data_IF_391394574424
#
_entry.id   IF_391394574424
#
_cell.length_a   1.000
_cell.length_b   1.000
_cell.length_c   1.000
_cell.angle_alpha   90.00
_cell.angle_beta   90.00
_cell.angle_gamma   90.00
#
_symmetry.space_group_name_H-M   'P 1'
#
loop_
_entity.id
_entity.type
_entity.pdbx_description
1 polymer ?
#
# COMPACT_ATOMS: atom_id res chain seq x y z
N UNK A 1 10.25 10.35 5.43
CA UNK A 1 9.81 9.79 4.18
C UNK A 1 11.17 9.36 3.97
N UNK A 2 11.33 8.52 3.39
CA UNK A 2 12.80 7.77 2.78
C UNK A 2 12.85 8.24 1.19
N UNK A 3 13.50 9.08 0.69
CA UNK A 3 13.43 9.25 -0.94
C UNK A 3 13.00 8.45 -1.92
N UNK A 4 12.43 7.98 -2.75
CA UNK A 4 11.74 7.11 -3.96
C UNK A 4 10.89 6.10 -2.83
N UNK A 5 10.13 6.68 -1.92
CA UNK A 5 9.29 5.33 -1.55
C UNK A 5 7.81 6.40 -1.26
N UNK A 6 6.76 5.47 -0.76
CA UNK A 6 5.87 6.40 -0.72
C UNK A 6 5.02 5.41 0.22
N UNK A 7 4.00 5.87 1.15
CA UNK A 7 3.45 5.18 2.33
C UNK A 7 1.64 5.38 1.36
N UNK A 8 1.42 4.15 1.68
CA UNK A 8 -0.12 3.42 1.33
C UNK A 8 -0.88 3.66 2.87
N UNK A 9 -1.61 4.29 3.21
CA UNK A 9 -2.58 3.98 3.87
C UNK A 9 -3.65 3.37 3.90
N UNK A 10 -4.27 3.05 4.79
CA UNK A 10 -5.70 1.88 5.11
C UNK A 10 -6.77 2.42 5.86
N UNK A 11 -7.57 2.73 5.35
CA UNK A 11 -9.11 3.88 5.93
C UNK A 11 -9.59 2.49 6.92
N UNK A 12 -9.01 1.83 7.69
CA UNK A 12 -9.78 1.03 8.69
C UNK A 12 -9.23 0.49 9.75
N UNK A 13 -9.31 -0.34 11.02
CA UNK A 13 -9.20 -0.57 12.19
C UNK A 13 -7.81 -1.87 11.77
N UNK A 14 -7.15 -1.49 12.59
CA UNK A 14 -5.68 -2.86 12.91
C UNK A 14 -4.50 -2.00 12.24
N UNK A 15 -3.69 -2.96 12.11
CA UNK A 15 -2.14 -3.19 11.38
C UNK A 15 -2.05 -3.63 10.76
N UNK A 16 -2.34 -3.32 9.29
CA UNK A 16 -2.16 -3.57 7.70
C UNK A 16 -0.87 -3.57 7.61
N UNK A 17 -0.09 -5.12 7.22
CA UNK A 17 1.22 -5.49 7.01
C UNK A 17 0.84 -6.09 5.14
N UNK A 18 2.37 -5.95 4.71
CA UNK A 18 2.04 -6.62 3.58
C UNK A 18 1.98 -8.29 3.65
N UNK A 19 0.75 -9.11 3.08
CA UNK A 19 0.61 -10.50 3.10
C UNK A 19 -1.02 -10.52 4.30
N UNK A 20 -1.41 -9.42 4.89
CA UNK A 20 -2.30 -9.75 6.11
C UNK A 20 -4.13 -9.73 5.56
N UNK A 21 -3.89 -9.86 4.23
CA UNK A 21 -5.31 -10.44 3.68
C UNK A 21 -6.32 -9.17 2.95
N UNK A 22 -5.34 -8.17 3.56
CA UNK A 22 -6.34 -6.46 2.84
C UNK A 22 -5.37 -6.72 1.22
N UNK A 23 -6.42 -6.58 0.40
CA UNK A 23 -6.22 -6.92 -0.96
C UNK A 23 -5.56 -5.55 -1.98
N UNK A 24 -6.50 -3.97 -1.49
CA UNK A 24 -6.03 -2.83 -1.93
C UNK A 24 -4.21 -2.65 -1.24
N UNK A 25 -4.07 -2.83 -0.49
CA UNK A 25 -2.11 -2.27 0.30
C UNK A 25 -1.57 -3.57 -0.72
N UNK A 26 -1.63 -4.74 -0.63
CA UNK A 26 -1.14 -5.88 -0.85
C UNK A 26 -0.71 -5.72 -2.72
N UNK A 27 -1.81 -5.23 -3.45
CA UNK A 27 -1.88 -4.88 -4.70
C UNK A 27 -0.75 -3.95 -5.22
N UNK A 28 -0.53 -2.83 -4.08
CA UNK A 28 0.59 -1.75 -4.52
C UNK A 28 1.83 -1.81 -3.97
N UNK A 29 2.09 -3.17 -3.01
CA UNK A 29 2.90 -3.43 -2.75
C UNK A 29 3.77 -4.62 -3.80
N UNK A 30 2.88 -5.52 -3.98
CA UNK A 30 3.04 -6.41 -5.41
C UNK A 30 3.23 -5.34 -6.44
N UNK A 31 2.80 -4.71 -6.98
CA UNK A 31 2.91 -3.81 -8.18
C UNK A 31 4.35 -2.98 -7.78
N UNK A 32 5.04 -2.59 -6.65
CA UNK A 32 6.23 -2.04 -6.49
C UNK A 32 7.29 -3.48 -6.84
N UNK A 33 6.80 -4.33 -6.14
CA UNK A 33 7.88 -5.46 -5.67
C UNK A 33 7.79 -5.98 -7.40
N UNK A 34 7.04 -5.94 -8.31
CA UNK A 34 7.11 -6.73 -9.25
C UNK A 34 7.48 -5.68 -10.38
N UNK A 35 6.99 -4.53 -10.36
CA UNK A 35 7.38 -3.57 -11.69
C UNK A 35 7.59 -2.30 -11.22
N UNK A 36 8.57 -2.38 -9.87
CA UNK A 36 8.87 -1.24 -9.37
C UNK A 36 8.12 0.58 -9.76
N UNK A 37 6.66 -0.10 -9.48
CA UNK A 37 6.20 1.23 -9.93
C UNK A 37 5.37 1.26 -8.38
N UNK A 38 5.65 2.74 -8.18
CA UNK A 38 4.97 3.25 -6.71
C UNK A 38 3.42 4.04 -7.35
N UNK A 39 2.43 4.31 -6.46
CA UNK A 39 1.20 4.77 -6.04
C UNK A 39 1.83 6.11 -6.17
N UNK A 40 0.40 6.75 -6.04
CA UNK A 40 0.49 8.18 -5.94
C UNK A 40 0.64 8.57 -4.63
N UNK A 41 1.38 9.41 -4.33
CA UNK A 41 1.52 10.17 -3.18
C UNK A 41 0.27 10.62 -2.36
N UNK A 42 -0.06 9.98 -1.10
CA UNK A 42 -1.61 10.31 -0.53
C UNK A 42 -2.30 9.33 -0.91
N UNK A 43 -2.09 7.98 -1.68
CA UNK A 43 -3.33 6.88 -1.99
C UNK A 43 -3.93 6.59 -0.53
N UNK A 44 -5.00 6.42 -0.56
CA UNK A 44 -5.61 5.30 0.56
C UNK A 44 -6.33 4.36 0.20
N UNK A 45 -6.15 3.27 0.71
CA UNK A 45 -6.73 2.04 0.56
C UNK A 45 -7.89 2.42 1.43
N UNK A 46 -9.40 2.05 0.76
CA UNK A 46 -10.69 2.17 1.60
C UNK A 46 -10.76 0.63 2.55
N UNK A 47 -11.86 0.86 3.19
CA UNK A 47 -11.83 -0.73 3.97
C UNK A 47 -13.08 -1.43 3.10
N UNK A 48 -12.01 -2.72 3.12
CA UNK A 48 -12.77 -3.70 2.29
C UNK A 48 -13.95 -4.22 3.36
#
# INVERSE_FOLDING_TARGET
>A
MIQGSVTVAYDGPGHVMYLSGKQCPIRHAITCLTNLTLPEPGTVCPVE
#
